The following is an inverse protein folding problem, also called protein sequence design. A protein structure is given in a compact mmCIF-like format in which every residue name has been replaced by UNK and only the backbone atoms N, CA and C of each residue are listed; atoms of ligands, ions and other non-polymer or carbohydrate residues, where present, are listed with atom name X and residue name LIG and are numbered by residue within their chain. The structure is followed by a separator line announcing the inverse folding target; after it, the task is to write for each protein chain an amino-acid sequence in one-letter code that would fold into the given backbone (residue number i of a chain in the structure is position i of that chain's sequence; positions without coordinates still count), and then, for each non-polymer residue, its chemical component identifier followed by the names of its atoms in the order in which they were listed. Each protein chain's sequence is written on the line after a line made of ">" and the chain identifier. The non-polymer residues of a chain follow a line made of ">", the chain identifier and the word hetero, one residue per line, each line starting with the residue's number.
data_IF_416498800785
#
_entry.id   IF_416498800785
#
_cell.length_a   1.000
_cell.length_b   1.000
_cell.length_c   1.000
_cell.angle_alpha   90.00
_cell.angle_beta   90.00
_cell.angle_gamma   90.00
#
_symmetry.space_group_name_H-M   'P 1'
#
loop_
_entity.id
_entity.type
_entity.pdbx_description
1 polymer ?
#
# COMPACT_ATOMS: atom_id res chain seq x y z
N UNK A 1 -43.80 -11.93 -34.41
CA UNK A 1 -44.37 -10.42 -34.25
C UNK A 1 -45.18 -11.05 -32.68
N UNK A 2 -44.62 -11.15 -31.61
CA UNK A 2 -45.19 -10.59 -30.52
C UNK A 2 -46.06 -9.24 -30.39
N UNK A 3 -46.87 -9.31 -29.72
CA UNK A 3 -47.63 -7.78 -29.28
C UNK A 3 -47.36 -7.64 -27.86
N UNK A 4 -47.19 -6.28 -27.89
CA UNK A 4 -46.94 -5.32 -26.86
C UNK A 4 -48.17 -5.22 -25.48
N UNK A 5 -47.82 -5.32 -24.31
CA UNK A 5 -48.88 -4.92 -23.88
C UNK A 5 -48.07 -3.40 -22.89
N UNK A 6 -48.91 -2.42 -22.18
CA UNK A 6 -48.72 -1.50 -21.66
C UNK A 6 -49.12 -0.77 -20.37
N UNK A 7 -48.57 -0.39 -19.68
CA UNK A 7 -48.91 0.52 -18.29
C UNK A 7 -49.56 0.34 -17.41
N UNK A 8 -49.32 -0.03 -16.34
CA UNK A 8 -49.98 0.99 -14.75
C UNK A 8 -48.52 1.66 -14.02
N UNK A 9 -48.92 2.62 -14.23
CA UNK A 9 -48.17 3.68 -12.99
C UNK A 9 -48.98 4.11 -11.95
N UNK A 10 -48.63 3.68 -10.49
CA UNK A 10 -49.22 4.44 -9.63
C UNK A 10 -48.36 4.61 -8.50
N UNK A 11 -48.60 6.25 -8.26
CA UNK A 11 -48.02 6.99 -7.53
C UNK A 11 -48.97 7.17 -6.24
N UNK A 12 -48.58 6.33 -4.69
CA UNK A 12 -49.19 7.15 -3.67
C UNK A 12 -48.17 8.20 -2.68
N UNK A 13 -48.60 9.32 -2.94
CA UNK A 13 -48.43 10.53 -1.89
C UNK A 13 -49.59 10.37 -0.45
N UNK A 14 -49.29 10.44 0.83
CA UNK A 14 -50.43 10.79 1.95
C UNK A 14 -49.87 11.21 2.25
N UNK A 15 -49.57 12.49 2.52
CA UNK A 15 -49.65 13.89 3.40
C UNK A 15 -50.81 13.88 4.80
N UNK A 16 -50.58 13.75 5.71
CA UNK A 16 -51.72 14.52 7.19
C UNK A 16 -50.98 15.06 7.98
N UNK A 17 -50.92 15.91 8.45
CA UNK A 17 -50.49 17.44 9.48
C UNK A 17 -51.79 16.99 10.75
N UNK A 18 -50.84 17.12 11.78
CA UNK A 18 -51.46 18.08 13.01
C UNK A 18 -50.55 18.57 14.35
N UNK A 19 -50.63 19.26 14.44
CA UNK A 19 -49.84 20.08 15.55
C UNK A 19 -50.92 20.20 16.90
N UNK A 20 -49.63 20.04 17.94
CA UNK A 20 -50.56 20.21 19.11
C UNK A 20 -48.84 21.08 19.80
N UNK A 21 -49.87 22.18 20.48
CA UNK A 21 -48.88 23.05 21.55
C UNK A 21 -48.47 22.59 22.68
N UNK A 22 -47.06 22.39 23.32
CA UNK A 22 -47.11 22.48 24.67
C UNK A 22 -45.81 22.75 25.39
N UNK A 23 -45.49 24.15 26.03
CA UNK A 23 -44.08 24.45 26.41
C UNK A 23 -44.94 23.78 27.75
N UNK A 24 -43.71 23.01 28.99
CA UNK A 24 -42.89 23.86 29.94
C UNK A 24 -41.65 23.27 30.08
N UNK A 25 -40.93 24.14 30.38
CA UNK A 25 -39.61 24.21 31.11
C UNK A 25 -38.29 23.28 31.29
N UNK A 26 -36.85 23.78 31.61
CA UNK A 26 -36.08 23.05 31.23
C UNK A 26 -35.64 22.27 32.09
N UNK A 27 -34.90 20.76 31.71
CA UNK A 27 -34.15 20.42 32.62
C UNK A 27 -32.79 20.09 31.78
N UNK A 28 -32.12 19.96 33.13
CA UNK A 28 -30.79 19.46 33.45
C UNK A 28 -29.63 18.61 32.67
N UNK A 29 -28.61 18.42 31.93
CA UNK A 29 -27.15 17.84 31.83
C UNK A 29 -27.83 16.36 31.72
N UNK A 30 -27.18 15.58 30.53
CA UNK A 30 -26.09 14.82 30.45
C UNK A 30 -25.50 14.71 29.16
N UNK A 31 -24.13 14.45 28.82
CA UNK A 31 -23.95 14.49 27.57
C UNK A 31 -23.76 12.91 27.12
N UNK A 32 -24.61 12.70 26.18
CA UNK A 32 -24.54 11.30 25.48
C UNK A 32 -23.41 11.42 24.69
N UNK A 33 -22.71 9.99 25.05
CA UNK A 33 -21.20 9.99 24.59
C UNK A 33 -21.31 10.01 22.95
N UNK A 34 -20.70 10.57 22.66
CA UNK A 34 -20.15 11.18 21.08
C UNK A 34 -19.08 9.67 20.58
N UNK A 35 -20.13 8.97 20.06
CA UNK A 35 -19.27 7.90 19.09
C UNK A 35 -18.07 8.06 18.30
N UNK A 36 -16.48 8.18 19.08
CA UNK A 36 -15.74 8.91 18.53
C UNK A 36 -15.64 7.80 16.48
N UNK A 37 -15.82 8.99 15.74
CA UNK A 37 -14.64 8.74 14.54
C UNK A 37 -13.87 7.55 15.10
N UNK A 38 -13.75 6.50 14.16
CA UNK A 38 -12.79 5.68 14.16
C UNK A 38 -11.76 6.43 13.05
N UNK A 39 -10.37 6.83 13.43
CA UNK A 39 -9.52 7.61 12.69
C UNK A 39 -9.07 6.63 11.88
N UNK A 40 -9.70 6.61 10.70
CA UNK A 40 -8.84 6.44 9.19
C UNK A 40 -7.19 7.15 9.78
N UNK A 41 -6.54 5.48 9.47
CA UNK A 41 -5.30 6.60 9.46
C UNK A 41 -5.21 6.80 7.96
N UNK A 42 -5.42 7.84 7.34
CA UNK A 42 -5.15 9.02 6.28
C UNK A 42 -3.92 8.16 5.86
N UNK A 43 -3.26 7.68 4.83
CA UNK A 43 -2.47 7.39 4.09
C UNK A 43 -1.19 8.07 4.16
N UNK A 44 -1.05 9.51 4.98
CA UNK A 44 -0.28 10.50 5.12
C UNK A 44 1.06 9.66 5.99
N UNK A 45 2.49 9.52 5.69
CA UNK A 45 3.02 9.36 6.24
C UNK A 45 3.14 10.75 6.83
N UNK A 46 3.32 10.33 8.29
CA UNK A 46 3.91 10.73 9.37
C UNK A 46 5.08 12.50 9.43
N UNK A 47 6.39 12.04 8.68
CA UNK A 47 7.21 12.48 8.14
C UNK A 47 7.42 12.26 6.78
N UNK A 48 7.35 12.63 5.79
CA UNK A 48 7.87 12.71 4.19
C UNK A 48 9.16 12.48 3.96
N UNK A 49 9.46 11.21 3.54
CA UNK A 49 11.01 10.89 3.27
C UNK A 49 11.84 11.79 2.54
N UNK A 50 13.36 12.08 2.49
CA UNK A 50 13.98 12.75 1.21
C UNK A 50 13.70 11.85 0.22
N UNK A 51 13.10 11.68 -0.69
CA UNK A 51 13.48 10.56 -2.00
C UNK A 51 13.81 10.81 -3.12
N UNK A 52 14.34 11.94 -3.47
CA UNK A 52 15.03 12.61 -4.71
C UNK A 52 16.19 11.54 -5.08
N UNK A 53 16.91 12.05 -4.64
CA UNK A 53 18.19 11.03 -4.64
C UNK A 53 18.04 9.42 -5.28
N UNK A 54 17.38 9.05 -4.12
CA UNK A 54 16.82 7.31 -4.08
C UNK A 54 16.20 6.98 -5.53
N UNK A 55 15.68 7.57 -5.83
CA UNK A 55 14.66 7.87 -6.62
C UNK A 55 15.42 7.98 -8.53
N UNK A 56 16.45 8.92 -8.30
CA UNK A 56 16.95 8.85 -9.26
C UNK A 56 18.37 7.45 -9.48
N UNK A 57 19.34 7.69 -8.42
CA UNK A 57 19.85 6.43 -8.32
C UNK A 57 19.31 5.45 -7.61
N UNK A 58 18.38 4.40 -7.83
CA UNK A 58 17.21 3.49 -6.68
C UNK A 58 18.51 2.27 -6.15
N UNK A 59 19.79 1.75 -6.63
CA UNK A 59 20.00 0.97 -6.47
C UNK A 59 21.52 1.57 -5.77
N UNK A 60 21.51 2.95 -5.14
CA UNK A 60 22.20 3.11 -3.62
C UNK A 60 21.22 3.12 -2.94
N UNK A 61 20.27 2.31 -2.55
CA UNK A 61 19.38 1.88 -1.75
C UNK A 61 19.70 1.20 -0.79
N UNK A 62 20.42 -0.18 -1.29
CA UNK A 62 21.61 -0.51 -0.53
C UNK A 62 22.97 -0.69 -0.64
N UNK A 63 23.82 -0.72 0.10
CA UNK A 63 25.33 -1.10 0.24
C UNK A 63 25.64 -2.07 -0.57
N UNK A 64 26.99 -2.32 -0.93
CA UNK A 64 27.24 -3.87 -1.26
C UNK A 64 27.10 -4.45 -0.16
N UNK A 65 27.63 -4.20 0.74
CA UNK A 65 27.66 -5.07 2.22
C UNK A 65 26.44 -5.17 2.86
N UNK A 66 25.28 -4.32 2.71
CA UNK A 66 23.89 -4.95 2.95
C UNK A 66 23.55 -5.27 1.78
N UNK A 67 23.34 -5.32 0.63
CA UNK A 67 23.25 -6.52 -0.67
C UNK A 67 23.59 -8.02 -0.21
N UNK A 68 25.03 -7.97 0.06
CA UNK A 68 25.74 -9.09 0.22
C UNK A 68 25.09 -9.82 1.30
N UNK A 69 24.62 -9.05 2.88
CA UNK A 69 23.55 -9.57 4.07
C UNK A 69 22.39 -10.15 3.69
N UNK A 70 21.78 -10.18 2.28
CA UNK A 70 21.03 -10.53 2.00
C UNK A 70 21.39 -11.26 1.00
N UNK A 71 22.51 -12.40 0.39
CA UNK A 71 22.98 -13.07 -0.56
C UNK A 71 23.21 -12.38 -1.95
N UNK A 72 22.64 -11.21 -2.10
CA UNK A 72 22.35 -10.33 -3.34
C UNK A 72 23.62 -9.54 -4.21
N UNK A 73 23.80 -9.62 -5.18
CA UNK A 73 25.39 -9.08 -5.77
C UNK A 73 24.96 -7.20 -5.54
N UNK A 74 25.85 -6.41 -5.78
CA UNK A 74 25.30 -5.27 -6.15
C UNK A 74 24.78 -4.98 -7.49
N UNK A 75 23.70 -3.87 -6.85
CA UNK A 75 22.53 -3.99 -7.16
C UNK A 75 22.77 -3.17 -8.99
N UNK A 76 21.78 -3.08 -9.69
CA UNK A 76 22.36 -3.06 -11.24
C UNK A 76 21.05 -2.16 -11.58
N UNK A 77 21.18 -0.82 -12.06
CA UNK A 77 19.88 -0.14 -12.84
C UNK A 77 19.20 -0.83 -13.82
N UNK A 78 18.38 -0.24 -13.90
CA UNK A 78 17.39 -1.27 -14.90
C UNK A 78 16.35 0.15 -15.41
N UNK A 79 16.36 0.69 -16.63
CA UNK A 79 15.57 1.85 -17.27
C UNK A 79 14.25 1.34 -17.58
N UNK A 80 13.63 0.05 -17.87
CA UNK A 80 12.36 0.33 -18.88
C UNK A 80 11.55 -0.44 -18.38
N UNK A 81 10.76 -0.01 -16.55
CA UNK A 81 9.85 -0.81 -16.44
C UNK A 81 8.62 0.43 -16.67
N UNK A 82 8.57 1.63 -16.66
CA UNK A 82 7.38 2.12 -17.24
C UNK A 82 7.28 3.73 -16.03
N UNK A 83 7.82 3.09 -14.55
CA UNK A 83 7.53 3.84 -13.85
C UNK A 83 9.13 4.47 -13.30
N UNK A 84 10.03 4.73 -14.18
CA UNK A 84 11.18 5.63 -14.53
C UNK A 84 12.54 4.42 -13.74
N UNK A 85 13.56 5.32 -13.44
CA UNK A 85 14.79 4.67 -13.09
C UNK A 85 14.60 3.27 -12.03
N UNK A 86 14.72 1.73 -12.10
CA UNK A 86 14.66 1.16 -10.90
C UNK A 86 16.10 0.18 -11.24
N UNK A 87 16.23 -0.39 -9.55
CA UNK A 87 17.36 -1.11 -8.97
C UNK A 87 17.46 -2.82 -9.39
N UNK A 88 17.78 -3.49 -9.85
CA UNK A 88 17.60 -5.21 -10.13
C UNK A 88 19.30 -5.54 -8.85
N UNK A 89 18.57 -6.16 -7.90
CA UNK A 89 19.72 -7.24 -7.01
C UNK A 89 19.85 -8.96 -7.47
N UNK A 90 20.73 -9.05 -7.79
CA UNK A 90 20.18 -10.68 -8.02
C UNK A 90 21.12 -11.53 -7.09
N UNK A 91 20.99 -12.79 -6.71
CA UNK A 91 22.12 -13.56 -5.77
C UNK A 91 22.92 -13.57 -6.94
N UNK A 92 23.83 -14.05 -6.52
CA UNK A 92 25.22 -14.86 -7.46
C UNK A 92 25.23 -16.27 -7.23
N UNK A 93 24.24 -16.88 -5.97
CA UNK A 93 24.68 -18.23 -5.67
C UNK A 93 22.99 -18.55 -5.70
N UNK A 94 21.85 -18.39 -6.54
CA UNK A 94 20.82 -18.31 -6.47
C UNK A 94 20.40 -17.46 -7.81
N UNK A 95 20.61 -17.92 -9.27
CA UNK A 95 20.05 -16.89 -10.34
C UNK A 95 18.82 -16.53 -10.42
N UNK A 96 17.93 -17.18 -10.15
CA UNK A 96 16.28 -17.17 -9.43
C UNK A 96 15.89 -16.11 -8.38
N UNK A 97 16.95 -16.07 -7.31
CA UNK A 97 16.59 -14.94 -6.13
C UNK A 97 16.65 -13.46 -7.25
N UNK A 98 16.00 -12.68 -7.03
CA UNK A 98 15.97 -11.09 -7.42
C UNK A 98 14.80 -10.48 -6.61
N UNK A 99 15.98 -9.18 -6.63
CA UNK A 99 15.48 -7.85 -5.64
C UNK A 99 14.82 -6.71 -6.48
N UNK A 100 14.13 -5.99 -6.93
CA UNK A 100 13.66 -5.02 -7.41
C UNK A 100 13.18 -3.74 -6.44
N UNK A 101 13.93 -2.62 -6.90
CA UNK A 101 13.58 -1.72 -6.32
C UNK A 101 13.22 -0.41 -6.68
N UNK A 102 11.57 -0.16 -7.16
CA UNK A 102 11.14 0.66 -8.21
C UNK A 102 10.45 2.15 -7.02
N UNK A 103 9.84 3.69 -7.47
CA UNK A 103 9.47 4.04 -6.83
C UNK A 103 7.99 4.83 -7.79
N UNK A 104 6.95 4.87 -7.08
CA UNK A 104 5.71 5.01 -7.77
C UNK A 104 5.09 6.01 -7.37
N UNK A 105 4.63 6.63 -8.09
CA UNK A 105 4.11 7.93 -8.22
C UNK A 105 2.17 7.52 -8.10
N UNK A 106 1.73 7.47 -6.86
CA UNK A 106 0.21 6.89 -6.92
C UNK A 106 -0.63 8.18 -6.76
N UNK A 107 -0.31 9.07 -6.82
CA UNK A 107 -1.08 10.65 -7.23
C UNK A 107 -1.14 10.99 -5.49
N UNK A 108 -2.61 11.85 -5.17
CA UNK A 108 -2.48 12.52 -4.01
C UNK A 108 -3.14 11.41 -2.85
N UNK A 109 -3.31 10.36 -3.17
CA UNK A 109 -4.03 9.27 -2.13
C UNK A 109 -2.92 8.51 -1.97
N UNK A 110 -1.69 8.25 -2.15
CA UNK A 110 -0.88 7.38 -2.10
C UNK A 110 -1.39 5.92 -1.89
N UNK A 111 -1.21 5.00 -0.83
CA UNK A 111 -1.60 3.85 0.03
C UNK A 111 -2.73 3.74 -0.44
N UNK A 112 -3.54 4.65 -0.37
CA UNK A 112 -4.71 4.45 0.14
C UNK A 112 -5.30 4.26 -1.57
N UNK A 113 -4.65 4.02 -2.49
CA UNK A 113 -4.69 3.67 -4.18
C UNK A 113 -4.48 2.26 -3.70
N UNK A 114 -4.17 1.75 -3.25
CA UNK A 114 -3.73 0.50 -3.10
C UNK A 114 -5.10 -0.54 -2.20
N UNK A 115 -5.41 0.18 -1.23
CA UNK A 115 -6.59 0.22 -0.23
C UNK A 115 -7.48 -0.10 -1.01
N UNK A 116 -8.05 1.14 -1.96
CA UNK A 116 -9.18 1.28 -3.07
C UNK A 116 -9.29 0.01 -3.91
N UNK A 117 -8.26 -0.60 -4.28
CA UNK A 117 -8.22 -1.71 -5.59
C UNK A 117 -7.81 -3.27 -4.95
N UNK A 118 -8.16 -3.03 -3.25
CA UNK A 118 -7.89 -4.04 -2.93
C UNK A 118 -8.68 -5.66 -3.43
N UNK A 119 -9.35 -5.32 -3.79
CA UNK A 119 -10.02 -6.15 -4.98
C UNK A 119 -9.55 -6.94 -6.02
N UNK A 120 -8.82 -6.14 -6.35
CA UNK A 120 -7.89 -6.61 -7.79
C UNK A 120 -6.32 -7.34 -7.25
N UNK A 121 -6.82 -7.41 -5.82
CA UNK A 121 -5.41 -8.35 -5.28
C UNK A 121 -5.54 -9.40 -4.86
N UNK A 122 -4.22 -10.42 -5.22
CA UNK A 122 -4.93 -11.89 -4.71
C UNK A 122 -4.36 -11.55 -2.95
N UNK A 123 -3.62 -11.08 -2.57
CA UNK A 123 -3.48 -10.51 -1.32
C UNK A 123 -3.41 -8.92 -0.85
N UNK A 124 -3.54 -8.79 0.33
CA UNK A 124 -3.59 -7.21 0.40
C UNK A 124 -3.39 -7.15 1.97
N UNK A 125 -1.93 -7.07 2.47
CA UNK A 125 -1.61 -7.26 4.30
C UNK A 125 -1.27 -5.77 4.59
N UNK A 126 -1.60 -5.21 5.29
CA UNK A 126 -1.72 -3.88 5.61
C UNK A 126 -0.18 -4.32 7.19
N UNK A 127 1.29 -3.65 6.84
CA UNK A 127 2.35 -3.61 7.62
C UNK A 127 3.09 -2.41 7.72
N UNK A 128 3.85 -2.48 8.62
CA UNK A 128 4.45 -1.27 9.33
C UNK A 128 6.20 -1.76 8.31
N UNK A 129 6.73 -0.25 7.95
CA UNK A 129 8.19 -1.20 7.20
C UNK A 129 9.21 0.69 8.68
N UNK A 130 9.57 -0.27 9.39
CA UNK A 130 10.70 1.09 10.01
C UNK A 130 9.76 2.64 10.27
N UNK A 131 8.12 1.99 11.24
CA UNK A 131 7.21 3.30 10.97
C UNK A 131 6.75 4.12 9.86
N UNK A 132 6.52 3.52 8.35
CA UNK A 132 6.19 4.03 7.72
C UNK A 132 4.86 2.90 7.48
N UNK A 133 3.79 3.33 6.84
CA UNK A 133 2.84 2.74 6.44
C UNK A 133 3.14 1.87 5.31
N UNK A 134 3.03 0.42 5.37
CA UNK A 134 3.25 -0.67 3.87
C UNK A 134 2.01 -1.65 3.90
N UNK A 135 1.94 -2.25 2.43
CA UNK A 135 1.03 -2.87 2.15
C UNK A 135 2.09 -3.99 1.43
N UNK A 136 1.70 -5.12 1.74
CA UNK A 136 1.85 -6.38 0.90
C UNK A 136 1.11 -6.66 0.19
N UNK A 137 1.27 -6.48 -0.94
CA UNK A 137 0.04 -6.64 -2.21
C UNK A 137 0.69 -7.23 -3.65
N UNK A 138 -0.11 -8.00 -4.38
CA UNK A 138 0.21 -8.19 -5.56
C UNK A 138 -0.89 -8.78 -6.50
N UNK A 139 -1.65 -8.17 -7.86
CA UNK A 139 -2.70 -8.90 -8.88
C UNK A 139 -2.76 -10.09 -8.38
N UNK A 140 -1.24 -11.21 -8.10
CA UNK A 140 -0.96 -12.55 -8.43
C UNK A 140 -0.11 -13.22 -6.63
N UNK A 141 -0.78 -14.36 -6.38
CA UNK A 141 -0.25 -14.41 -4.81
C UNK A 141 0.73 -15.76 -5.65
N UNK A 142 2.08 -15.26 -5.73
CA UNK A 142 3.28 -16.16 -6.27
C UNK A 142 3.97 -16.65 -4.97
N UNK A 143 3.35 -16.06 -3.46
CA UNK A 143 4.11 -16.48 -2.13
C UNK A 143 5.01 -17.61 -1.99
N UNK A 144 3.51 -18.34 -2.24
CA UNK A 144 4.12 -20.09 -2.38
C UNK A 144 4.84 -20.44 -3.41
N UNK A 145 5.42 -19.64 -3.89
CA UNK A 145 6.61 -19.70 -5.32
C UNK A 145 7.70 -19.25 -4.93
N UNK A 146 7.90 -18.35 -3.85
CA UNK A 146 8.23 -17.77 -3.37
C UNK A 146 8.92 -15.88 -3.68
N UNK A 147 7.99 -15.51 -3.95
CA UNK A 147 7.75 -13.96 -4.63
C UNK A 147 6.40 -13.00 -3.23
N UNK A 148 7.32 -11.91 -3.48
CA UNK A 148 6.45 -11.09 -2.11
C UNK A 148 6.22 -9.56 -3.07
N UNK A 149 5.15 -9.03 -3.53
CA UNK A 149 5.24 -7.13 -3.48
C UNK A 149 4.81 -6.53 -2.22
N UNK A 150 6.00 -5.23 -1.98
CA UNK A 150 5.37 -4.75 -0.58
C UNK A 150 5.82 -3.20 -1.07
N UNK A 151 4.59 -2.70 -1.15
CA UNK A 151 4.94 -1.04 -1.29
C UNK A 151 5.00 -0.48 0.30
N UNK A 152 5.81 0.46 0.67
CA UNK A 152 6.05 1.34 1.31
C UNK A 152 5.39 3.00 1.10
N UNK A 153 4.76 3.53 1.88
CA UNK A 153 4.22 4.61 1.23
C UNK A 153 5.82 5.70 2.23
N UNK A 154 6.35 6.44 1.80
CA UNK A 154 7.56 6.89 1.66
C UNK A 154 7.81 8.47 1.62
N UNK A 155 6.07 9.11 1.08
CA UNK A 155 6.46 10.24 0.74
C UNK A 155 4.60 10.46 -0.02
N UNK A 156 3.91 12.07 0.19
CA UNK A 156 2.46 11.88 -0.14
C UNK A 156 2.46 11.55 -1.37
N UNK A 157 1.95 10.88 -1.68
CA UNK A 157 1.81 10.22 -2.95
C UNK A 157 2.50 9.37 -3.39
N UNK A 158 3.79 8.88 -2.81
CA UNK A 158 5.07 8.25 -3.47
C UNK A 158 4.73 7.03 -2.64
N UNK A 159 4.94 5.68 -2.98
CA UNK A 159 5.29 4.91 -2.83
C UNK A 159 6.69 3.91 -3.08
N UNK A 160 7.74 3.35 -2.16
CA UNK A 160 8.75 2.47 -2.42
C UNK A 160 8.02 0.96 -2.89
N UNK A 161 7.96 0.83 -4.10
CA UNK A 161 7.77 -0.77 -4.16
C UNK A 161 8.86 -1.89 -4.46
N UNK A 162 9.05 -2.95 -3.35
CA UNK A 162 10.12 -4.15 -3.56
C UNK A 162 9.27 -5.36 -3.93
N UNK A 163 9.96 -6.01 -5.14
CA UNK A 163 9.83 -7.16 -5.64
C UNK A 163 10.32 -7.89 -4.80
N UNK A 164 10.50 -9.10 -4.48
CA UNK A 164 11.00 -10.04 -3.92
C UNK A 164 10.59 -11.05 -4.56
N UNK A 165 11.50 -11.80 -5.20
CA UNK A 165 11.93 -13.36 -5.64
C UNK A 165 12.67 -14.04 -4.80
N UNK A 166 12.53 -14.82 -3.98
CA UNK A 166 13.57 -15.65 -3.08
C UNK A 166 12.73 -17.63 -3.59
N UNK A 167 13.03 -17.81 -4.82
CA UNK A 167 12.95 -18.86 -4.78
C UNK A 167 14.07 -20.23 -4.29
N UNK A 168 15.21 -19.90 -3.54
CA UNK A 168 16.12 -20.54 -2.97
C UNK A 168 16.62 -20.03 -1.53
N UNK A 169 17.28 -20.73 -0.86
CA UNK A 169 17.68 -20.43 0.20
C UNK A 169 16.67 -20.04 1.57
N UNK A 170 17.28 -18.98 2.23
CA UNK A 170 17.40 -19.04 3.84
C UNK A 170 15.13 -18.21 3.91
N UNK A 171 14.78 -17.33 2.65
CA UNK A 171 14.19 -16.46 2.80
C UNK A 171 12.91 -17.51 1.59
N UNK A 172 13.13 -18.57 1.13
CA UNK A 172 12.22 -19.10 0.10
C UNK A 172 10.97 -19.41 0.40
N UNK A 173 11.14 -19.91 1.97
CA UNK A 173 9.65 -19.88 2.56
C UNK A 173 8.63 -19.01 3.32
N UNK A 174 9.65 -17.80 3.03
CA UNK A 174 8.74 -16.75 3.57
C UNK A 174 9.43 -15.50 3.26
N UNK A 175 8.95 -15.51 1.14
CA UNK A 175 9.87 -14.56 0.80
C UNK A 175 9.09 -13.11 1.43
N UNK A 176 8.20 -12.70 2.22
CA UNK A 176 7.66 -11.14 2.62
C UNK A 176 8.49 -11.45 3.46
N UNK A 177 8.97 -11.98 4.56
CA UNK A 177 9.72 -12.01 5.74
C UNK A 177 11.31 -11.46 5.42
N UNK A 178 11.52 -11.70 4.12
CA UNK A 178 13.11 -11.17 3.34
C UNK A 178 12.63 -9.88 2.85
N UNK A 179 11.62 -9.70 2.03
CA UNK A 179 11.16 -8.34 1.38
C UNK A 179 11.08 -7.08 2.71
N UNK A 180 10.31 -7.85 3.58
CA UNK A 180 10.32 -6.56 4.65
C UNK A 180 11.59 -6.19 5.21
N UNK A 181 12.75 -6.94 5.03
CA UNK A 181 13.98 -6.77 5.56
C UNK A 181 14.49 -5.93 4.89
N UNK A 182 14.58 -6.15 3.50
CA UNK A 182 15.24 -5.45 2.42
C UNK A 182 14.48 -3.81 2.58
N UNK A 183 13.00 -3.85 2.42
CA UNK A 183 12.77 -2.93 2.64
C UNK A 183 12.75 -2.18 3.86
N UNK A 184 13.00 -2.45 4.86
CA UNK A 184 13.24 -2.04 6.59
C UNK A 184 14.77 -1.18 6.00
N UNK A 185 15.79 -1.64 5.32
CA UNK A 185 16.92 -0.79 5.05
C UNK A 185 17.04 0.47 4.09
N UNK A 186 15.78 -0.02 3.16
CA UNK A 186 16.12 0.84 2.36
C UNK A 186 15.33 2.38 2.76
N UNK A 187 14.09 2.05 3.95
CA UNK A 187 13.76 3.24 4.72
C UNK A 187 14.41 3.32 5.76
N UNK A 188 15.66 2.99 6.16
CA UNK A 188 16.81 3.06 6.66
C UNK A 188 17.74 4.08 6.35
N UNK A 189 17.89 3.75 4.92
CA UNK A 189 18.48 5.22 4.28
C UNK A 189 18.01 6.25 3.83
N UNK A 190 17.01 6.26 3.43
CA UNK A 190 16.19 7.29 2.91
C UNK A 190 15.72 8.05 4.24
N UNK A 191 15.77 7.60 5.75
CA UNK A 191 16.16 8.53 6.95
C UNK A 191 17.15 9.17 7.08
N UNK A 192 18.04 8.80 6.48
CA UNK A 192 19.73 9.44 6.38
C UNK A 192 19.79 10.22 5.73
N UNK A 193 19.35 10.23 4.29
CA UNK A 193 19.35 11.32 3.25
C UNK A 193 18.78 12.54 3.94
#
# INVERSE_FOLDING_TARGET
>A
MPRSAPLVLALVAVAVTACTTGTPTPAATSPSAATTPSAATTGQTDVPLSVAALREAPCTGLTADQAAGFDLAPGKAISDVGYGPSCMWTSPQYDSNVVTLSFHDLGGDGLDHLRANRADHAYHDEVEIGGYPAIIASSFDLRSEGDCGLWVGVADGLAASVGAAFKQGRDAADPCSGARRVAAAIVDKLKRT
#
